data_IF_792249309774
#
_entry.id   IF_792249309774
#
_cell.length_a   1.000
_cell.length_b   1.000
_cell.length_c   1.000
_cell.angle_alpha   90.00
_cell.angle_beta   90.00
_cell.angle_gamma   90.00
#
_symmetry.space_group_name_H-M   'P 1'
#
loop_
_entity.id
_entity.type
_entity.pdbx_description
1 polymer ?
#
# COMPACT_ATOMS: atom_id res chain seq x y z
N UNK A 1 5.68 -3.73 7.55
CA UNK A 1 7.01 -3.37 7.90
C UNK A 1 6.08 -1.84 9.27
N UNK A 2 7.16 -1.43 9.87
CA UNK A 2 6.63 -0.22 10.52
C UNK A 2 8.14 0.83 10.50
N UNK A 3 7.38 2.16 10.30
CA UNK A 3 8.40 3.50 9.88
C UNK A 3 8.38 3.96 11.01
N UNK A 4 8.80 5.43 11.30
CA UNK A 4 8.88 6.42 12.10
C UNK A 4 9.80 7.41 10.97
N UNK A 5 9.13 8.15 10.25
CA UNK A 5 9.60 8.98 9.19
C UNK A 5 9.40 8.34 7.98
N UNK A 6 10.83 8.41 7.33
CA UNK A 6 11.62 7.48 6.14
C UNK A 6 12.54 6.39 6.82
N UNK A 7 12.36 6.29 8.11
CA UNK A 7 13.20 5.03 8.66
C UNK A 7 12.44 4.03 8.69
N UNK A 8 12.73 2.89 8.62
CA UNK A 8 12.10 1.54 9.11
C UNK A 8 12.70 1.42 10.65
N UNK A 9 11.72 0.92 11.46
CA UNK A 9 12.05 0.23 12.53
C UNK A 9 11.61 -0.99 13.23
N UNK A 10 13.05 -1.66 13.17
CA UNK A 10 12.25 -3.09 13.47
C UNK A 10 12.40 -3.80 12.17
N UNK A 11 12.08 -5.10 12.41
CA UNK A 11 11.87 -6.26 11.70
C UNK A 11 10.68 -6.28 10.94
N UNK A 12 10.78 -7.00 9.69
CA UNK A 12 9.72 -7.32 8.74
C UNK A 12 8.57 -8.34 9.69
N UNK A 13 7.62 -8.08 9.96
CA UNK A 13 6.83 -9.19 11.07
C UNK A 13 6.20 -9.41 9.64
N UNK A 14 6.28 -11.06 10.05
CA UNK A 14 5.00 -11.90 8.75
C UNK A 14 4.08 -12.44 9.89
N UNK A 15 2.99 -12.42 9.35
CA UNK A 15 1.90 -12.83 10.09
C UNK A 15 1.17 -13.80 9.40
N UNK A 16 0.64 -15.01 10.14
CA UNK A 16 0.35 -15.95 9.52
C UNK A 16 -1.62 -15.62 9.55
N UNK A 17 -1.94 -15.49 10.41
CA UNK A 17 -3.16 -15.28 11.08
C UNK A 17 -4.21 -14.54 10.10
N UNK A 18 -5.48 -14.44 9.89
CA UNK A 18 -6.19 -13.71 8.94
C UNK A 18 -6.73 -12.74 9.67
N UNK A 19 -6.06 -12.19 11.06
CA UNK A 19 -6.75 -11.54 11.63
C UNK A 19 -5.53 -10.71 12.22
N UNK A 20 -5.12 -9.20 12.06
CA UNK A 20 -3.99 -8.56 12.73
C UNK A 20 -4.17 -7.33 13.36
N UNK A 21 -4.11 -7.13 14.51
CA UNK A 21 -4.09 -6.01 15.01
C UNK A 21 -2.76 -4.95 15.52
N UNK A 22 -2.82 -3.97 15.32
CA UNK A 22 -1.76 -2.92 15.04
C UNK A 22 -2.05 -1.66 16.29
N UNK A 23 -1.78 -2.32 17.49
CA UNK A 23 -1.40 -0.49 18.53
C UNK A 23 -0.13 -0.22 19.22
N UNK A 24 -0.66 0.83 19.64
CA UNK A 24 0.56 1.21 20.63
C UNK A 24 0.94 0.54 21.69
N UNK A 25 0.55 -0.75 22.25
CA UNK A 25 0.82 -1.47 23.02
C UNK A 25 2.28 -1.68 23.23
N UNK A 26 2.65 -2.45 24.76
CA UNK A 26 3.93 -2.81 24.81
C UNK A 26 4.43 -4.11 25.02
N UNK A 27 3.73 -5.05 24.73
CA UNK A 27 3.21 -6.28 24.38
C UNK A 27 4.43 -7.55 23.27
N UNK A 28 5.72 -7.25 22.98
CA UNK A 28 6.01 -7.35 22.20
C UNK A 28 6.38 -9.34 21.81
N UNK A 29 5.57 -9.79 22.86
CA UNK A 29 5.04 -11.66 22.40
C UNK A 29 3.60 -11.42 21.98
N UNK A 30 2.97 -10.86 21.88
CA UNK A 30 1.95 -10.79 21.26
C UNK A 30 1.44 -10.83 19.80
N UNK A 31 2.85 -11.02 19.36
CA UNK A 31 3.00 -11.01 17.44
C UNK A 31 2.05 -12.77 17.20
N UNK A 32 2.59 -13.63 17.81
CA UNK A 32 1.86 -14.87 17.70
C UNK A 32 0.54 -14.99 17.59
N UNK A 33 -0.33 -13.82 18.78
CA UNK A 33 -2.00 -13.98 18.54
C UNK A 33 -2.08 -12.94 17.77
N UNK A 34 -1.23 -12.60 16.41
CA UNK A 34 -1.63 -11.62 15.35
C UNK A 34 -1.54 -10.04 15.90
N UNK A 35 -1.21 -9.99 16.76
CA UNK A 35 -1.10 -8.68 17.92
C UNK A 35 0.35 -8.01 17.54
N UNK A 36 0.40 -6.79 16.45
CA UNK A 36 1.51 -6.31 16.24
C UNK A 36 1.33 -4.77 17.68
N UNK A 37 2.45 -4.88 18.54
CA UNK A 37 2.63 -4.23 19.47
C UNK A 37 3.48 -2.87 19.02
N UNK A 38 3.42 -1.58 18.45
CA UNK A 38 3.99 -0.60 17.69
C UNK A 38 4.96 0.17 19.17
N UNK A 39 4.64 0.12 20.50
CA UNK A 39 4.96 0.99 21.62
C UNK A 39 6.61 -0.31 21.88
N UNK A 40 6.46 -1.03 22.04
CA UNK A 40 7.33 -1.80 22.17
C UNK A 40 8.63 -1.83 21.78
N UNK A 41 8.60 -1.26 20.06
CA UNK A 41 10.08 -1.08 19.53
C UNK A 41 10.85 -0.18 19.74
N UNK A 42 11.62 -0.44 19.91
CA UNK A 42 13.07 0.87 20.35
C UNK A 42 13.07 1.34 18.85
N UNK A 43 13.59 2.57 19.03
CA UNK A 43 14.32 3.80 18.04
C UNK A 43 15.32 4.35 18.57
N UNK A 44 16.36 4.94 18.18
CA UNK A 44 17.51 5.52 19.11
C UNK A 44 17.68 7.00 18.18
N UNK A 45 17.00 6.98 17.11
CA UNK A 45 16.74 8.03 16.39
C UNK A 45 15.37 8.96 16.68
N UNK A 46 14.72 7.89 17.55
CA UNK A 46 13.44 8.59 17.57
C UNK A 46 13.12 10.30 18.28
N UNK A 47 12.96 11.04 17.13
CA UNK A 47 12.22 12.80 17.42
C UNK A 47 10.45 12.86 18.53
N UNK A 48 10.73 13.68 19.13
CA UNK A 48 9.88 14.23 19.79
C UNK A 48 8.71 14.09 18.89
N UNK A 49 8.42 14.43 17.59
CA UNK A 49 7.17 14.60 17.03
C UNK A 49 6.99 13.23 17.08
N UNK A 50 7.58 12.06 17.00
CA UNK A 50 7.11 10.39 16.58
C UNK A 50 6.84 10.00 18.15
N UNK A 51 7.38 10.32 18.93
CA UNK A 51 7.65 9.88 20.33
C UNK A 51 6.04 10.48 20.98
N UNK A 52 5.57 12.15 20.49
CA UNK A 52 3.95 12.18 20.67
C UNK A 52 3.17 11.80 20.30
N UNK A 53 3.44 11.31 18.82
CA UNK A 53 2.14 10.47 17.66
C UNK A 53 2.11 8.62 18.54
N UNK A 54 3.36 8.33 18.54
CA UNK A 54 2.95 6.94 19.63
C UNK A 54 2.29 7.54 20.27
N UNK A 55 2.21 7.85 21.75
CA UNK A 55 1.04 8.03 22.99
C UNK A 55 -0.11 8.14 22.39
N UNK A 56 -0.82 8.63 21.10
CA UNK A 56 -1.97 8.49 20.75
C UNK A 56 -2.51 7.53 19.63
N UNK A 57 -1.89 6.52 19.45
CA UNK A 57 -1.58 5.53 18.53
C UNK A 57 -2.61 4.73 19.50
N UNK A 58 -3.08 4.14 20.60
CA UNK A 58 -4.07 3.74 21.29
C UNK A 58 -4.44 2.46 20.65
N UNK A 59 -5.75 2.11 20.87
CA UNK A 59 -6.37 0.85 20.41
C UNK A 59 -5.38 0.17 18.65
N UNK A 60 -5.13 1.16 18.08
CA UNK A 60 -4.60 1.49 16.36
C UNK A 60 -5.91 0.98 15.36
N UNK A 61 -5.49 0.10 14.95
CA UNK A 61 -6.58 -0.16 13.48
C UNK A 61 -6.54 -1.86 13.61
N UNK A 62 -7.37 -2.36 13.13
CA UNK A 62 -7.57 -3.99 13.06
C UNK A 62 -7.50 -4.20 11.63
N UNK A 63 -7.09 -5.02 11.23
CA UNK A 63 -6.45 -5.73 9.75
C UNK A 63 -7.71 -7.52 9.51
N UNK A 64 -8.31 -7.61 8.63
CA UNK A 64 -9.56 -8.79 8.70
C UNK A 64 -8.56 -9.15 6.96
N UNK A 65 -8.21 -10.14 7.16
CA UNK A 65 -7.85 -11.10 5.86
C UNK A 65 -9.32 -11.91 5.49
N UNK A 66 -9.86 -12.12 4.14
CA UNK A 66 -10.98 -12.81 3.74
C UNK A 66 -10.96 -13.80 3.24
N UNK A 67 -11.40 -14.95 2.76
CA UNK A 67 -11.17 -16.26 2.41
C UNK A 67 -11.14 -15.61 0.88
N UNK A 68 -12.06 -14.71 0.34
CA UNK A 68 -11.59 -14.27 -0.95
C UNK A 68 -10.51 -13.48 -1.47
N UNK A 69 -9.52 -12.81 -0.34
CA UNK A 69 -8.30 -12.44 -0.66
C UNK A 69 -8.34 -10.65 -0.34
N UNK A 70 -9.87 -10.56 -0.16
CA UNK A 70 -10.13 -9.00 0.30
C UNK A 70 -9.51 -9.07 1.45
N UNK A 71 -8.97 -7.74 2.01
CA UNK A 71 -9.07 -7.05 2.97
C UNK A 71 -9.87 -5.81 3.60
N UNK A 72 -10.54 -6.40 4.91
CA UNK A 72 -11.45 -5.51 5.97
C UNK A 72 -10.61 -5.02 6.72
N UNK A 73 -11.07 -3.47 6.98
CA UNK A 73 -9.84 -2.50 7.90
C UNK A 73 -11.21 -2.26 9.06
N UNK A 74 -10.93 -2.03 10.43
CA UNK A 74 -11.64 -1.37 11.42
C UNK A 74 -10.44 -0.67 12.05
N UNK A 75 -11.36 1.18 12.63
CA UNK A 75 -10.37 2.03 13.27
C UNK A 75 -11.05 1.94 14.82
N UNK A 76 -9.62 1.46 15.14
CA UNK A 76 -10.02 0.98 16.69
C UNK A 76 -9.64 2.69 17.81
N UNK A 77 -8.83 3.25 16.95
CA UNK A 77 -7.91 4.21 17.74
C UNK A 77 -8.99 5.73 17.69
N UNK A 78 -8.93 6.24 19.00
CA UNK A 78 -9.12 7.55 19.26
C UNK A 78 -9.09 8.74 18.23
N UNK A 79 -8.00 8.50 17.45
CA UNK A 79 -7.55 9.39 16.67
C UNK A 79 -7.82 8.90 15.38
N UNK A 80 -7.77 9.89 14.13
CA UNK A 80 -7.41 9.61 12.49
C UNK A 80 -6.58 8.42 12.33
N UNK A 81 -6.58 7.85 11.27
CA UNK A 81 -6.11 6.54 10.57
C UNK A 81 -6.18 6.99 9.02
N UNK A 82 -5.15 7.01 8.55
CA UNK A 82 -5.00 7.81 6.80
C UNK A 82 -4.23 6.53 6.14
N UNK A 83 -4.85 6.52 5.08
CA UNK A 83 -4.58 5.43 4.30
C UNK A 83 -4.01 5.35 2.80
N UNK A 84 -3.46 5.11 2.06
CA UNK A 84 -3.46 4.83 0.79
C UNK A 84 -3.26 3.28 0.47
N UNK A 85 -4.43 3.21 -0.38
CA UNK A 85 -4.79 2.08 -0.78
C UNK A 85 -5.29 2.57 -2.72
N UNK A 86 -4.93 1.16 -3.22
CA UNK A 86 -5.13 1.85 -4.57
C UNK A 86 -7.08 1.18 -4.80
N UNK A 87 -6.78 0.46 -4.37
CA UNK A 87 -8.46 -0.14 -4.33
C UNK A 87 -9.24 1.54 -3.48
N UNK A 88 -8.58 2.02 -2.49
CA UNK A 88 -9.92 2.84 -2.21
C UNK A 88 -10.01 4.14 -3.30
N UNK A 89 -8.91 4.38 -3.93
CA UNK A 89 -8.22 5.41 -4.80
C UNK A 89 -9.29 4.97 -6.02
N UNK A 90 -9.43 3.79 -6.52
CA UNK A 90 -10.01 3.43 -7.75
C UNK A 90 -11.85 3.73 -7.48
N UNK A 91 -12.31 3.25 -6.13
CA UNK A 91 -13.62 3.61 -5.69
C UNK A 91 -13.87 4.59 -5.47
N UNK A 92 -13.04 5.81 -5.47
CA UNK A 92 -13.42 7.20 -5.50
C UNK A 92 -13.16 8.34 -6.31
N UNK A 93 -12.46 6.94 -7.63
CA UNK A 93 -12.08 8.00 -9.03
C UNK A 93 -11.12 8.77 -9.03
N UNK A 94 -10.31 8.57 -8.48
CA UNK A 94 -8.91 9.42 -7.76
C UNK A 94 -7.63 8.39 -8.53
N UNK A 95 -6.85 9.51 -9.07
CA UNK A 95 -5.56 8.95 -9.85
C UNK A 95 -4.91 8.29 -8.32
N UNK A 96 -3.94 6.91 -8.60
CA UNK A 96 -3.66 6.29 -7.55
C UNK A 96 -2.15 7.55 -6.55
N UNK A 97 -2.17 7.06 -5.26
CA UNK A 97 -1.05 7.41 -4.92
C UNK A 97 -1.69 9.25 -4.13
N UNK A 98 -2.78 9.75 -4.91
CA UNK A 98 -2.96 11.32 -4.45
C UNK A 98 -2.91 11.58 -3.37
N UNK A 99 -3.51 11.15 -2.81
CA UNK A 99 -4.73 11.17 -1.51
C UNK A 99 -4.96 10.22 -0.06
N UNK A 100 -4.51 10.75 0.84
CA UNK A 100 -4.78 9.47 2.06
C UNK A 100 -6.36 9.09 2.32
N UNK A 101 -6.99 8.16 2.39
CA UNK A 101 -8.42 8.16 2.78
C UNK A 101 -8.21 7.94 4.05
N UNK A 102 -9.14 8.77 4.91
CA UNK A 102 -8.94 8.78 6.69
C UNK A 102 -10.07 8.59 7.12
N UNK A 103 -9.95 7.93 8.17
CA UNK A 103 -11.08 7.06 8.94
C UNK A 103 -10.97 7.53 10.33
N UNK A 104 -11.99 7.03 10.99
CA UNK A 104 -11.96 7.45 12.39
C UNK A 104 -13.10 6.55 13.64
N UNK A 105 -12.94 6.58 14.14
CA UNK A 105 -13.60 5.39 15.40
C UNK A 105 -15.07 4.92 15.12
N UNK A 106 -15.86 5.78 14.12
CA UNK A 106 -17.13 6.06 14.04
C UNK A 106 -17.08 5.29 12.90
N UNK A 107 -16.27 5.16 11.90
CA UNK A 107 -16.04 4.64 10.74
C UNK A 107 -16.77 3.07 10.89
N UNK A 108 -17.71 2.44 10.54
CA UNK A 108 -17.94 0.73 9.92
C UNK A 108 -16.73 0.91 9.43
N UNK A 109 -16.82 -0.78 9.43
CA UNK A 109 -15.71 -1.71 8.93
C UNK A 109 -15.45 -1.47 7.79
N UNK A 110 -14.48 -1.03 6.71
CA UNK A 110 -14.28 -0.75 5.27
C UNK A 110 -13.90 -1.88 4.74
N UNK A 111 -13.82 -2.23 3.68
CA UNK A 111 -12.98 -2.62 2.48
C UNK A 111 -12.09 -1.73 2.19
N UNK A 112 -10.63 -1.96 2.54
CA UNK A 112 -9.44 -1.52 1.76
C UNK A 112 -8.56 -2.22 0.79
N UNK A 113 -9.15 -3.21 0.57
CA UNK A 113 -8.46 -3.95 -0.45
C UNK A 113 -9.47 -4.47 -1.51
N UNK A 114 -8.86 -5.56 -2.22
CA UNK A 114 -9.91 -6.30 -3.38
C UNK A 114 -9.31 -7.34 -4.02
N UNK A 115 -8.89 -8.46 -4.01
CA UNK A 115 -8.38 -9.15 -4.78
C UNK A 115 -8.65 -9.50 -6.39
N UNK A 116 -9.92 -9.09 -6.69
CA UNK A 116 -9.76 -9.84 -7.92
C UNK A 116 -10.04 -8.15 -8.89
N UNK A 117 -10.37 -7.31 -8.63
CA UNK A 117 -9.61 -5.59 -8.97
C UNK A 117 -8.57 -5.81 -8.99
N UNK A 118 -7.65 -5.91 -8.09
CA UNK A 118 -6.44 -5.71 -7.91
C UNK A 118 -5.48 -6.77 -9.34
N UNK A 119 -5.77 -7.86 -9.14
CA UNK A 119 -5.48 -8.77 -10.44
C UNK A 119 -6.27 -8.15 -12.02
N UNK A 120 -7.34 -7.57 -12.04
CA UNK A 120 -7.68 -7.16 -12.88
C UNK A 120 -6.88 -6.18 -13.25
N UNK A 121 -6.58 -4.94 -12.65
CA UNK A 121 -5.74 -3.73 -12.79
C UNK A 121 -4.38 -4.42 -13.15
N UNK A 122 -3.97 -5.50 -12.69
CA UNK A 122 -2.19 -5.91 -12.97
C UNK A 122 -2.38 -6.54 -14.39
N UNK A 123 -3.42 -7.28 -14.47
CA UNK A 123 -3.45 -7.53 -15.90
C UNK A 123 -3.48 -6.74 -17.38
N UNK A 124 -4.31 -5.50 -16.94
CA UNK A 124 -4.78 -4.64 -18.26
C UNK A 124 -3.28 -3.83 -17.88
N UNK A 125 -2.41 -3.66 -17.13
CA UNK A 125 -1.01 -2.65 -17.20
C UNK A 125 -0.06 -3.56 -17.76
N UNK A 126 0.11 -4.35 -16.78
CA UNK A 126 0.95 -5.49 -17.79
C UNK A 126 0.83 -6.00 -19.71
N UNK A 127 -0.71 -6.01 -19.81
CA UNK A 127 -0.69 -5.78 -21.30
C UNK A 127 -0.44 -4.44 -21.77
N UNK A 128 -1.38 -3.47 -21.54
CA UNK A 128 -0.55 -1.61 -21.84
C UNK A 128 0.99 -1.85 -21.91
N UNK A 129 1.47 -2.07 -21.16
CA UNK A 129 3.15 -2.34 -21.28
C UNK A 129 3.42 -3.17 -22.36
N UNK A 130 2.88 -4.48 -21.90
CA UNK A 130 3.63 -5.01 -23.67
C UNK A 130 3.19 -4.76 -24.89
N UNK A 131 2.49 -3.97 -24.94
CA UNK A 131 1.90 -3.78 -26.24
C UNK A 131 2.46 -1.88 -26.96
N UNK A 132 2.62 -1.30 -25.70
CA UNK A 132 3.63 0.03 -25.74
C UNK A 132 5.40 -0.82 -26.12
N UNK A 133 5.59 -1.31 -25.49
CA UNK A 133 6.96 -2.01 -25.85
C UNK A 133 6.98 -2.38 -27.46
N UNK A 134 6.04 -3.59 -27.72
CA UNK A 134 5.92 -3.82 -29.09
C UNK A 134 5.98 -2.92 -29.98
N UNK A 135 5.48 -1.85 -29.89
CA UNK A 135 4.81 -1.14 -30.85
C UNK A 135 6.40 0.07 -31.13
N UNK A 136 7.02 0.17 -29.70
CA UNK A 136 8.24 0.95 -29.84
C UNK A 136 9.13 0.30 -30.53
N UNK A 137 9.55 -1.34 -30.08
CA UNK A 137 10.08 -2.06 -31.09
C UNK A 137 9.43 -2.08 -32.36
N UNK A 138 8.75 -2.20 -33.01
CA UNK A 138 8.24 -2.50 -34.36
C UNK A 138 9.01 -1.34 -34.93
N UNK A 139 8.73 0.24 -34.18
CA UNK A 139 9.04 1.66 -35.14
C UNK A 139 10.73 1.24 -35.05
N UNK A 140 11.45 0.69 -33.84
CA UNK A 140 12.69 0.99 -34.14
C UNK A 140 12.88 0.21 -35.30
N UNK A 141 12.87 -1.10 -35.60
CA UNK A 141 12.93 -2.15 -36.33
C UNK A 141 12.48 -1.74 -37.66
N UNK A 142 11.82 -0.74 -37.80
CA UNK A 142 11.61 -0.04 -39.04
C UNK A 142 10.16 -1.05 -39.86
N UNK A 143 9.20 -1.72 -39.09
CA UNK A 143 8.27 -2.35 -39.22
C UNK A 143 6.75 -1.45 -39.14
N UNK A 144 7.01 -0.08 -38.95
CA UNK A 144 5.96 1.09 -38.49
C UNK A 144 5.91 2.11 -39.37
N UNK A 145 5.89 2.12 -40.67
CA UNK A 145 6.35 3.11 -41.22
C UNK A 145 4.44 3.63 -41.28
N UNK A 146 4.51 5.39 -40.96
CA UNK A 146 3.39 5.88 -40.77
C UNK A 146 2.38 5.63 -39.54
N UNK A 147 3.21 5.50 -38.23
CA UNK A 147 2.27 5.02 -37.02
C UNK A 147 3.04 6.91 -36.57
N UNK A 148 1.72 7.77 -36.62
CA UNK A 148 2.42 8.89 -35.70
C UNK A 148 1.30 8.83 -34.35
N UNK A 149 0.66 8.03 -33.61
CA UNK A 149 0.46 7.89 -31.96
C UNK A 149 0.79 5.97 -32.23
N UNK A 150 1.58 6.16 -31.46
CA UNK A 150 2.02 5.20 -30.21
C UNK A 150 0.83 4.59 -29.28
N UNK A 151 0.91 3.47 -28.79
CA UNK A 151 -0.13 3.14 -27.68
C UNK A 151 0.80 3.79 -26.53
N UNK A 152 0.08 4.85 -25.74
CA UNK A 152 0.70 4.91 -24.55
C UNK A 152 0.90 4.06 -23.38
N UNK A 153 1.69 3.72 -22.67
CA UNK A 153 1.63 3.34 -21.67
C UNK A 153 1.00 3.58 -20.32
N UNK A 154 -0.20 3.13 -19.99
CA UNK A 154 -0.84 3.66 -18.62
C UNK A 154 0.26 3.83 -17.66
N UNK A 155 -0.12 4.57 -16.70
CA UNK A 155 0.74 5.20 -15.80
C UNK A 155 0.63 3.83 -14.58
N UNK A 156 1.71 3.72 -14.07
CA UNK A 156 2.02 2.91 -13.15
C UNK A 156 2.10 1.68 -13.92
N UNK A 157 2.25 1.53 -15.22
CA UNK A 157 2.82 -0.15 -15.43
C UNK A 157 4.22 -0.40 -15.31
N UNK A 158 4.77 0.59 -14.52
CA UNK A 158 6.46 -0.10 -14.09
C UNK A 158 6.09 -1.17 -12.89
N UNK A 159 6.93 -2.03 -12.91
CA UNK A 159 7.05 -3.12 -11.55
C UNK A 159 6.95 -2.80 -10.12
N UNK A 160 7.50 -1.80 -9.74
CA UNK A 160 7.23 -0.81 -8.78
C UNK A 160 5.73 -0.15 -8.65
N UNK A 161 5.51 0.42 -9.82
CA UNK A 161 4.27 1.23 -9.57
C UNK A 161 3.14 0.33 -9.42
N UNK A 162 2.95 -0.74 -9.72
CA UNK A 162 2.26 -2.02 -9.79
C UNK A 162 1.81 -2.72 -8.26
N UNK A 163 3.35 -2.97 -7.80
CA UNK A 163 3.54 -3.57 -6.46
C UNK A 163 3.37 -2.41 -5.74
N UNK A 164 3.37 -1.16 -5.70
CA UNK A 164 3.39 -0.40 -4.68
C UNK A 164 1.55 0.13 -5.12
N UNK A 165 1.18 -0.01 -5.85
CA UNK A 165 -0.59 0.36 -6.30
C UNK A 165 -1.66 -0.69 -6.03
N UNK A 166 -1.03 -2.23 -6.56
CA UNK A 166 -1.51 -3.64 -6.02
C UNK A 166 -1.62 -4.39 -5.12
N UNK A 167 -0.41 -4.24 -4.35
CA UNK A 167 0.32 -5.58 -3.66
C UNK A 167 0.71 -4.53 -2.00
N UNK A 168 0.53 -3.46 -2.02
CA UNK A 168 0.64 -2.68 -0.65
C UNK A 168 -0.10 -1.84 -0.41
N UNK A 169 -0.68 -1.74 1.04
CA UNK A 169 -1.53 -0.89 1.69
C UNK A 169 -0.39 0.01 2.84
N UNK A 170 -0.59 1.23 3.00
CA UNK A 170 0.27 2.11 3.94
C UNK A 170 -0.36 2.70 4.69
N UNK A 171 -0.24 2.82 5.95
CA UNK A 171 -1.15 3.31 7.41
C UNK A 171 -0.79 3.98 8.14
N UNK A 172 -1.14 5.63 7.64
CA UNK A 172 -0.38 6.13 8.77
C UNK A 172 -1.09 6.58 9.90
N UNK A 173 -0.72 6.70 11.46
CA UNK A 173 -1.27 6.87 12.24
C UNK A 173 -1.39 8.51 13.14
N UNK A 174 -2.87 9.34 13.18
CA UNK A 174 -2.83 10.42 14.12
C UNK A 174 -2.48 11.44 12.60
N UNK A 175 -1.88 11.54 11.87
CA UNK A 175 -1.67 12.17 11.40
C UNK A 175 -1.42 11.83 9.56
N UNK A 176 -1.95 12.67 8.80
CA UNK A 176 -2.32 12.84 6.84
C UNK A 176 -0.83 13.06 6.57
N UNK A 177 -1.10 12.96 5.38
CA UNK A 177 -0.33 13.32 4.23
C UNK A 177 -0.73 13.58 2.90
N UNK A 178 -0.14 14.49 2.20
CA UNK A 178 -1.07 15.29 0.83
C UNK A 178 -0.80 16.69 0.50
N UNK A 179 -1.62 17.03 -0.39
CA UNK A 179 -1.90 18.16 -0.83
C UNK A 179 -2.56 19.46 0.42
N UNK A 180 -3.44 18.39 0.90
CA UNK A 180 -4.25 19.85 2.51
C UNK A 180 -3.22 19.52 3.46
N UNK A 181 -2.02 19.28 3.80
CA UNK A 181 -1.11 19.54 4.86
C UNK A 181 0.10 20.25 4.15
N UNK A 182 0.09 21.30 4.89
CA UNK A 182 1.32 22.59 4.72
C UNK A 182 2.68 21.56 5.04
N UNK A 183 3.49 20.78 5.51
CA UNK A 183 4.54 20.79 5.55
C UNK A 183 4.89 18.60 5.38
N UNK A 184 3.61 18.02 4.72
CA UNK A 184 3.73 16.65 4.71
C UNK A 184 3.15 16.46 2.99
N UNK A 185 4.15 16.37 2.69
CA UNK A 185 3.92 15.95 0.95
C UNK A 185 3.66 14.30 0.51
N UNK A 186 4.24 13.40 1.43
CA UNK A 186 4.22 12.08 0.95
C UNK A 186 4.21 11.17 2.63
N UNK A 187 3.91 9.98 2.63
CA UNK A 187 3.65 9.21 4.09
C UNK A 187 4.89 8.99 4.55
N UNK A 188 6.48 9.24 3.78
CA UNK A 188 7.09 9.16 4.51
C UNK A 188 7.44 10.70 5.57
N UNK A 189 6.79 11.75 5.41
CA UNK A 189 6.82 12.52 6.24
C UNK A 189 6.20 12.70 7.45
N UNK A 190 5.48 11.62 7.57
CA UNK A 190 4.19 10.90 8.89
C UNK A 190 5.41 10.21 9.79
N UNK A 191 4.85 11.10 10.87
CA UNK A 191 5.62 10.35 11.99
C UNK A 191 5.77 9.20 12.71
N UNK A 192 4.63 8.46 11.83
CA UNK A 192 4.46 7.02 12.35
C UNK A 192 3.30 6.02 11.29
N UNK A 193 4.29 5.39 10.62
CA UNK A 193 3.27 4.72 9.65
C UNK A 193 3.50 3.43 9.62
N UNK A 194 2.73 2.09 9.25
CA UNK A 194 3.19 0.84 8.52
C UNK A 194 2.64 0.88 7.24
N UNK A 195 3.89 -0.04 6.48
CA UNK A 195 3.51 -0.72 5.19
C UNK A 195 3.18 -2.31 5.20
N UNK A 196 2.01 -2.14 4.45
CA UNK A 196 1.39 -3.79 4.53
C UNK A 196 1.52 -4.00 3.34
N UNK A 197 2.56 -5.45 3.45
CA UNK A 197 2.52 -5.76 1.74
C UNK A 197 1.92 -7.26 1.47
N UNK A 198 0.50 -7.29 0.69
CA UNK A 198 -0.06 -8.72 0.56
C UNK A 198 0.51 -9.59 -0.60
N UNK A 199 0.77 -10.76 0.14
CA UNK A 199 1.53 -11.89 -0.38
C UNK A 199 0.80 -12.15 -1.76
N UNK A 200 -0.36 -12.50 -1.47
CA UNK A 200 -1.39 -13.04 -2.63
C UNK A 200 -1.34 -12.70 -3.75
N UNK A 201 -1.75 -10.67 -3.82
CA UNK A 201 -1.25 -10.18 -5.15
C UNK A 201 0.10 -10.13 -5.41
N UNK A 202 0.91 -10.36 -4.54
CA UNK A 202 2.24 -10.49 -5.24
C UNK A 202 3.04 -11.33 -5.86
N UNK A 203 2.23 -12.84 -5.58
CA UNK A 203 2.52 -13.72 -6.26
C UNK A 203 1.73 -14.07 -7.53
N UNK A 204 0.74 -13.31 -8.03
CA UNK A 204 -0.48 -12.96 -8.86
C UNK A 204 0.77 -11.89 -10.16
N UNK A 205 1.33 -10.77 -9.44
CA UNK A 205 2.10 -10.25 -10.08
C UNK A 205 3.20 -10.85 -10.98
N UNK A 206 4.12 -11.22 -9.74
CA UNK A 206 5.46 -12.08 -10.05
C UNK A 206 4.97 -13.45 -11.12
N UNK A 207 3.58 -14.15 -11.18
CA UNK A 207 3.08 -14.69 -12.29
C UNK A 207 3.00 -13.93 -14.04
N UNK A 208 2.61 -12.70 -13.39
CA UNK A 208 1.73 -12.06 -14.72
C UNK A 208 3.32 -11.48 -15.49
N UNK A 209 4.06 -11.33 -14.48
CA UNK A 209 5.58 -10.25 -15.06
C UNK A 209 6.38 -11.71 -15.81
N UNK A 210 6.10 -13.13 -15.30
CA UNK A 210 6.97 -14.26 -16.22
C UNK A 210 6.58 -14.65 -17.40
N UNK A 211 4.97 -14.61 -17.51
CA UNK A 211 3.98 -15.11 -18.42
C UNK A 211 3.61 -13.73 -19.29
N UNK A 212 4.19 -12.64 -19.47
CA UNK A 212 4.11 -11.35 -20.38
C UNK A 212 4.76 -11.70 -21.80
N UNK A 213 3.68 -11.63 -22.34
CA UNK A 213 4.65 -12.05 -24.00
C UNK A 213 5.61 -11.36 -24.39
N UNK A 214 6.65 -10.64 -23.92
CA UNK A 214 7.62 -10.15 -23.96
C UNK A 214 9.50 -10.92 -23.74
N UNK A 215 8.95 -11.92 -22.56
CA UNK A 215 9.98 -12.30 -22.15
C UNK A 215 10.42 -14.25 -23.52
N UNK A 216 10.44 -14.00 -24.28
CA UNK A 216 11.24 -15.38 -24.89
C UNK A 216 11.46 -14.60 -26.52
#
# INVERSE_FOLDING_TARGET
>A
MYYELDTQIGETFKIKNDELRVDGGMDPLALHKGRLCLGALPNVHRGEVSERTRIHIGDGVELRALPSGDVMMLCRSHKPIFIRSGFLDYCNKMPYGNKPHRFTQESDVAKVFDLRWAYHEMMCRTRSASEAVMAQAAAVAGYAPGVENFPEMMADSGVDGMRSAFCTLAISFVKGWGPGYPSRNSIKDTPCWIEIQLHRPLQLLDYLLKHAPLSN
#
